data_IF_664837805765
#
_entry.id   IF_664837805765
#
_cell.length_a   1.000
_cell.length_b   1.000
_cell.length_c   1.000
_cell.angle_alpha   90.00
_cell.angle_beta   90.00
_cell.angle_gamma   90.00
#
_symmetry.space_group_name_H-M   'P 1'
#
loop_
_entity.id
_entity.type
_entity.pdbx_description
1 polymer ?
#
# COMPACT_ATOMS: atom_id res chain seq x y z
N UNK A 1 54.65 45.89 -26.85
CA UNK A 1 53.17 46.13 -26.46
C UNK A 1 52.23 45.61 -26.71
N UNK A 2 52.18 44.20 -25.65
CA UNK A 2 50.54 43.37 -26.16
C UNK A 2 50.28 42.76 -24.63
N UNK A 3 49.13 43.66 -24.30
CA UNK A 3 48.02 43.47 -23.01
C UNK A 3 47.44 42.56 -23.03
N UNK A 4 47.97 41.38 -22.42
CA UNK A 4 46.88 39.78 -22.65
C UNK A 4 45.98 40.42 -21.22
N UNK A 5 44.76 40.32 -21.77
CA UNK A 5 43.77 40.46 -20.56
C UNK A 5 43.04 39.26 -20.40
N UNK A 6 43.41 38.82 -19.05
CA UNK A 6 43.37 37.39 -18.53
C UNK A 6 41.39 38.07 -18.03
N UNK A 7 40.71 36.91 -19.06
CA UNK A 7 39.34 36.93 -18.86
C UNK A 7 38.90 35.47 -17.85
N UNK A 8 38.97 35.86 -16.40
CA UNK A 8 38.72 35.19 -15.50
C UNK A 8 37.34 34.31 -15.37
N UNK A 9 36.82 33.15 -15.96
CA UNK A 9 35.71 32.73 -16.02
C UNK A 9 35.43 31.98 -14.89
N UNK A 10 34.57 32.84 -14.00
CA UNK A 10 34.39 32.27 -12.98
C UNK A 10 32.79 30.78 -12.90
N UNK A 11 33.44 29.96 -12.87
CA UNK A 11 32.50 28.55 -12.89
C UNK A 11 32.01 28.68 -11.67
N UNK A 12 30.48 29.12 -11.24
CA UNK A 12 29.55 29.10 -10.88
C UNK A 12 29.41 27.34 -10.78
N UNK A 13 29.79 26.69 -10.02
CA UNK A 13 29.46 25.22 -9.57
C UNK A 13 28.23 25.14 -8.65
N UNK A 14 27.28 25.40 -9.83
CA UNK A 14 25.37 25.00 -8.83
C UNK A 14 25.48 23.72 -8.44
N UNK A 15 26.09 23.22 -7.15
CA UNK A 15 26.20 21.97 -6.41
C UNK A 15 24.32 21.78 -6.29
N UNK A 16 23.65 21.30 -7.06
CA UNK A 16 22.10 20.96 -7.00
C UNK A 16 22.26 19.68 -5.54
N UNK A 17 22.47 20.51 -4.48
CA UNK A 17 22.09 18.99 -3.73
C UNK A 17 20.51 18.18 -3.51
N UNK A 18 20.83 17.63 -4.95
CA UNK A 18 19.37 16.54 -4.76
C UNK A 18 19.43 16.16 -3.03
N UNK A 19 18.63 17.01 -2.48
CA UNK A 19 17.78 16.04 -1.09
C UNK A 19 16.76 15.17 -1.88
N UNK A 20 17.76 13.77 -1.71
CA UNK A 20 16.85 12.56 -1.39
C UNK A 20 17.05 12.34 0.30
N UNK A 21 15.41 13.31 0.28
CA UNK A 21 14.81 12.58 1.61
C UNK A 21 14.27 11.15 1.21
N UNK A 22 14.81 10.12 2.17
CA UNK A 22 14.19 8.92 1.52
C UNK A 22 12.85 8.40 2.22
N UNK A 23 12.14 9.78 2.66
CA UNK A 23 10.32 9.70 2.92
C UNK A 23 9.59 9.74 1.76
N UNK A 24 9.95 8.49 0.57
CA UNK A 24 8.85 8.06 0.16
C UNK A 24 7.23 7.84 0.55
N UNK A 25 7.66 7.62 2.00
CA UNK A 25 6.48 7.30 2.63
C UNK A 25 5.72 9.25 3.09
N UNK A 26 6.25 9.69 2.82
CA UNK A 26 5.19 11.07 3.51
C UNK A 26 4.07 11.71 1.58
N UNK A 27 5.24 11.05 0.53
CA UNK A 27 4.41 11.69 -0.38
C UNK A 27 2.74 11.49 -0.53
N UNK A 28 2.48 10.06 -0.28
CA UNK A 28 0.77 9.55 -0.18
C UNK A 28 0.09 10.39 0.90
N UNK A 29 -1.10 10.78 0.19
CA UNK A 29 -2.22 11.39 1.08
C UNK A 29 -2.52 9.61 2.07
N UNK A 30 -2.65 10.33 2.94
CA UNK A 30 -3.65 9.45 4.24
C UNK A 30 -4.64 8.49 3.84
N UNK A 31 -4.91 7.58 3.50
CA UNK A 31 -5.96 6.79 3.69
C UNK A 31 -7.44 7.72 4.25
N UNK A 32 -8.62 7.01 3.91
CA UNK A 32 -9.65 7.65 4.38
C UNK A 32 -10.16 6.85 5.90
N UNK A 33 -10.50 7.57 6.57
CA UNK A 33 -11.17 6.45 7.89
C UNK A 33 -11.76 5.20 7.48
N UNK A 34 -12.61 5.55 6.41
CA UNK A 34 -13.44 4.35 6.26
C UNK A 34 -12.71 2.94 5.53
N UNK A 35 -11.48 3.58 4.83
CA UNK A 35 -10.15 2.29 4.63
C UNK A 35 -9.51 1.98 5.83
N UNK A 36 -9.42 2.57 6.56
CA UNK A 36 -8.68 2.34 7.64
C UNK A 36 -9.41 1.15 8.90
N UNK A 37 -10.74 1.25 8.72
CA UNK A 37 -11.71 0.74 9.32
C UNK A 37 -12.02 -0.39 8.48
N UNK A 38 -12.58 -0.43 7.37
CA UNK A 38 -12.40 -1.42 7.23
C UNK A 38 -10.99 -2.50 6.49
N UNK A 39 -9.60 -1.69 6.98
CA UNK A 39 -8.65 -2.92 6.80
C UNK A 39 -8.84 -3.69 8.25
N UNK A 40 -9.16 -2.71 9.58
CA UNK A 40 -9.31 -3.11 10.96
C UNK A 40 -9.90 -4.07 10.92
N UNK A 41 -11.38 -4.03 10.79
CA UNK A 41 -12.43 -5.70 10.52
C UNK A 41 -11.93 -6.58 9.82
N UNK A 42 -11.13 -5.92 8.63
CA UNK A 42 -10.97 -7.48 7.80
C UNK A 42 -9.55 -8.14 8.83
N UNK A 43 -8.74 -7.64 9.37
CA UNK A 43 -7.65 -7.96 10.41
C UNK A 43 -8.43 -8.39 11.36
N UNK A 44 -8.85 -8.27 11.74
CA UNK A 44 -9.96 -8.58 13.03
C UNK A 44 -10.60 -9.95 12.87
N UNK A 45 -11.25 -9.82 12.07
CA UNK A 45 -12.83 -10.83 11.26
C UNK A 45 -12.11 -11.88 10.51
N UNK A 46 -11.01 -11.63 10.00
CA UNK A 46 -10.69 -12.79 8.92
C UNK A 46 -10.16 -13.92 10.17
N UNK A 47 -9.62 -14.35 10.69
CA UNK A 47 -9.21 -15.80 11.42
C UNK A 47 -10.80 -16.12 12.10
N UNK A 48 -11.91 -15.35 12.04
CA UNK A 48 -12.85 -15.98 12.67
C UNK A 48 -14.02 -16.77 11.66
N UNK A 49 -13.46 -16.36 10.28
CA UNK A 49 -13.97 -16.59 9.46
C UNK A 49 -13.53 -17.65 8.61
N UNK A 50 -12.77 -18.31 9.11
CA UNK A 50 -12.06 -19.63 8.37
C UNK A 50 -13.16 -20.34 7.84
N UNK A 51 -13.19 -20.73 6.67
CA UNK A 51 -13.54 -21.71 6.00
C UNK A 51 -15.19 -20.87 5.78
N UNK A 52 -15.45 -19.55 5.55
CA UNK A 52 -16.63 -19.13 5.64
C UNK A 52 -16.29 -18.09 4.28
N UNK A 53 -15.70 -17.89 3.30
CA UNK A 53 -15.17 -17.21 2.10
C UNK A 53 -15.67 -16.45 2.14
N UNK A 54 -17.19 -16.99 1.81
CA UNK A 54 -18.14 -15.76 1.39
C UNK A 54 -18.13 -14.21 2.36
N UNK A 55 -18.15 -14.39 3.52
CA UNK A 55 -17.55 -13.70 4.71
C UNK A 55 -16.37 -13.16 4.30
N UNK A 56 -15.36 -13.64 4.16
CA UNK A 56 -13.94 -12.93 3.71
C UNK A 56 -13.88 -12.22 2.88
N UNK A 57 -14.97 -12.53 1.82
CA UNK A 57 -15.42 -11.49 0.20
C UNK A 57 -15.95 -10.36 0.68
N UNK A 58 -17.03 -10.46 1.87
CA UNK A 58 -17.59 -9.42 1.99
C UNK A 58 -16.63 -8.30 2.66
N UNK A 59 -15.64 -9.12 3.47
CA UNK A 59 -14.39 -8.06 3.95
C UNK A 59 -13.50 -7.40 3.08
N UNK A 60 -13.28 -8.34 2.01
CA UNK A 60 -12.30 -7.61 0.81
C UNK A 60 -13.04 -6.49 -0.17
N UNK A 61 -14.47 -6.66 -0.85
CA UNK A 61 -15.28 -5.76 -1.03
C UNK A 61 -15.40 -4.03 -0.47
N UNK A 62 -15.41 -4.36 1.25
CA UNK A 62 -15.28 -3.38 1.49
C UNK A 62 -13.62 -2.41 1.70
N UNK A 63 -12.52 -3.32 1.42
CA UNK A 63 -11.38 -2.62 0.97
C UNK A 63 -11.42 -2.64 -0.22
N UNK A 64 -12.31 -2.62 -1.05
CA UNK A 64 -12.19 -2.17 -2.20
C UNK A 64 -12.98 -1.18 -2.47
N UNK A 65 -13.88 -0.98 -2.25
CA UNK A 65 -14.73 -0.01 -2.10
C UNK A 65 -14.19 1.36 -1.27
N UNK A 66 -13.18 1.03 -0.56
CA UNK A 66 -12.84 2.18 0.22
C UNK A 66 -10.93 3.00 0.25
N UNK A 67 -10.40 1.75 -1.15
CA UNK A 67 -9.31 1.93 -1.32
C UNK A 67 -8.89 3.34 -1.77
N UNK A 68 -7.63 3.63 -1.34
CA UNK A 68 -6.91 5.03 -1.50
C UNK A 68 -6.66 4.28 -3.13
N UNK A 69 -6.69 5.57 -3.88
CA UNK A 69 -6.40 5.78 -5.75
C UNK A 69 -5.26 5.09 -6.18
N UNK A 70 -3.92 5.25 -5.15
CA UNK A 70 -2.69 4.36 -5.73
C UNK A 70 -2.42 3.05 -5.03
N UNK A 71 -3.83 2.37 -4.61
CA UNK A 71 -4.06 0.90 -4.63
C UNK A 71 -5.62 0.30 -4.68
N UNK A 72 -6.28 1.11 -5.73
CA UNK A 72 -7.25 0.69 -6.19
C UNK A 72 -7.64 -0.29 -6.93
N UNK A 73 -6.28 -0.60 -7.75
CA UNK A 73 -6.61 -1.55 -8.80
C UNK A 73 -5.77 -2.81 -7.76
N UNK A 74 -5.44 -2.79 -7.33
CA UNK A 74 -4.75 -3.84 -6.39
C UNK A 74 -6.13 -3.97 -5.41
N UNK A 75 -6.76 -3.81 -4.77
CA UNK A 75 -7.61 -4.09 -3.94
C UNK A 75 -8.87 -5.14 -4.67
N UNK A 76 -9.22 -4.10 -6.23
CA UNK A 76 -9.90 -4.42 -7.18
C UNK A 76 -10.03 -6.17 -7.56
N UNK A 77 -8.27 -6.54 -7.79
CA UNK A 77 -7.53 -7.92 -8.22
C UNK A 77 -7.32 -8.80 -6.87
N UNK A 78 -7.73 -8.06 -5.94
CA UNK A 78 -7.92 -8.92 -4.64
C UNK A 78 -9.17 -9.55 -4.37
N UNK A 79 -10.38 -8.39 -4.25
CA UNK A 79 -11.77 -8.99 -4.52
C UNK A 79 -11.95 -9.78 -5.66
N UNK A 80 -11.81 -9.77 -7.29
CA UNK A 80 -12.16 -10.41 -8.11
C UNK A 80 -11.47 -11.82 -7.61
N UNK A 81 -10.15 -12.24 -7.43
CA UNK A 81 -9.53 -12.98 -6.47
C UNK A 81 -10.40 -13.72 -5.61
N UNK A 82 -10.88 -13.52 -4.64
CA UNK A 82 -11.60 -13.60 -3.72
C UNK A 82 -12.56 -14.50 -3.77
N UNK A 83 -14.25 -13.66 -5.46
CA UNK A 83 -15.15 -14.13 -5.94
C UNK A 83 -14.41 -15.06 -6.73
N UNK A 84 -13.80 -15.42 -7.36
CA UNK A 84 -13.03 -16.52 -8.43
C UNK A 84 -13.24 -17.49 -6.77
N UNK A 85 -12.50 -17.42 -6.01
CA UNK A 85 -12.43 -18.49 -4.88
C UNK A 85 -13.76 -19.08 -4.67
N UNK A 86 -14.65 -18.07 -4.02
CA UNK A 86 -15.78 -18.11 -3.55
C UNK A 86 -16.74 -19.27 -4.65
N UNK A 87 -16.47 -19.13 -5.83
CA UNK A 87 -17.32 -19.78 -7.05
C UNK A 87 -16.19 -21.16 -7.23
N UNK A 88 -15.39 -21.30 -6.32
CA UNK A 88 -15.02 -22.80 -6.56
C UNK A 88 -13.45 -22.62 -7.64
N UNK A 89 -12.82 -21.64 -8.10
CA UNK A 89 -11.52 -21.56 -8.61
C UNK A 89 -10.27 -21.46 -7.34
N UNK A 90 -9.41 -22.67 -7.78
CA UNK A 90 -8.28 -22.54 -7.17
C UNK A 90 -7.28 -22.07 -7.63
N UNK A 91 -7.03 -21.96 -9.06
CA UNK A 91 -5.97 -20.84 -10.12
C UNK A 91 -6.01 -19.61 -9.37
N UNK A 92 -6.35 -19.27 -8.16
CA UNK A 92 -6.16 -17.79 -7.56
C UNK A 92 -5.33 -17.94 -6.65
N UNK A 93 -5.00 -19.51 -6.06
CA UNK A 93 -4.30 -19.30 -4.64
C UNK A 93 -3.04 -19.18 -5.04
N UNK A 94 -1.82 -19.65 -5.87
CA UNK A 94 -0.88 -19.36 -6.53
C UNK A 94 -0.42 -18.66 -7.41
N UNK A 95 -1.12 -17.48 -7.79
CA UNK A 95 -0.90 -16.50 -8.41
C UNK A 95 -0.45 -15.45 -7.97
N UNK A 96 1.22 -15.34 -8.26
CA UNK A 96 2.23 -13.78 -8.10
C UNK A 96 1.97 -12.86 -8.29
N UNK A 97 0.84 -12.78 -9.05
CA UNK A 97 -0.06 -11.00 -9.35
C UNK A 97 -1.51 -10.89 -7.99
N UNK A 98 -1.62 -11.59 -7.90
CA UNK A 98 -2.76 -11.71 -6.81
C UNK A 98 -2.10 -11.53 -5.77
N UNK A 99 -1.17 -12.18 -5.11
CA UNK A 99 -0.17 -12.14 -4.03
C UNK A 99 0.28 -10.62 -3.93
N UNK A 100 0.76 -9.98 -4.63
CA UNK A 100 1.38 -8.89 -4.74
C UNK A 100 0.28 -8.15 -4.61
N UNK A 101 -0.87 -7.98 -5.40
CA UNK A 101 -2.08 -6.95 -5.04
C UNK A 101 -2.48 -7.05 -3.23
N UNK A 102 -2.46 -8.18 -2.89
CA UNK A 102 -2.68 -8.31 -1.47
C UNK A 102 -1.73 -7.91 -0.60
N UNK A 103 -0.41 -8.17 -0.84
CA UNK A 103 0.87 -7.25 0.05
C UNK A 103 0.74 -6.03 -0.19
N UNK A 104 0.64 -5.23 -1.66
CA UNK A 104 0.04 -4.01 -1.81
C UNK A 104 -1.08 -3.24 -0.83
N UNK A 105 -2.15 -3.49 -0.74
CA UNK A 105 -3.31 -3.58 -0.02
C UNK A 105 -2.75 -3.56 1.51
N UNK A 106 -2.11 -4.44 2.07
CA UNK A 106 -1.58 -4.72 3.89
C UNK A 106 -0.63 -3.81 3.52
N UNK A 107 0.24 -3.64 2.68
CA UNK A 107 1.24 -2.84 3.15
C UNK A 107 0.94 -1.40 3.69
N UNK A 108 0.05 -1.01 2.26
CA UNK A 108 -0.67 0.70 2.56
C UNK A 108 -1.59 0.72 3.75
N UNK A 109 -2.34 -0.29 4.39
CA UNK A 109 -3.00 0.02 5.30
C UNK A 109 -1.72 -0.43 6.67
N UNK A 110 -0.91 -0.66 6.80
CA UNK A 110 0.20 -0.92 7.32
C UNK A 110 0.84 0.29 7.89
N UNK A 111 0.88 1.24 6.53
CA UNK A 111 1.34 2.25 6.41
C UNK A 111 0.93 3.67 7.13
N UNK A 112 -0.32 3.78 6.45
CA UNK A 112 -1.11 4.35 6.83
C UNK A 112 -2.23 4.52 7.91
N UNK A 113 -2.49 3.52 8.58
CA UNK A 113 -3.74 2.97 9.36
C UNK A 113 -3.05 2.59 10.60
N UNK A 114 -3.05 3.65 11.83
CA UNK A 114 -2.64 3.13 13.03
C UNK A 114 -3.25 1.95 13.83
N UNK A 115 -4.27 1.74 14.09
CA UNK A 115 -5.34 0.78 14.30
C UNK A 115 -4.76 -1.03 13.47
N UNK A 116 -4.62 -0.67 12.51
CA UNK A 116 -4.23 -1.91 11.42
C UNK A 116 -2.75 -2.28 11.83
N UNK A 117 -2.04 -1.62 11.91
CA UNK A 117 -0.51 -1.58 12.22
C UNK A 117 -0.16 -2.14 14.07
N UNK A 118 -1.08 -1.65 14.85
CA UNK A 118 -1.39 -2.27 15.75
C UNK A 118 -1.57 -3.79 15.84
N UNK A 119 -2.21 -4.19 15.04
CA UNK A 119 -2.82 -5.85 15.28
C UNK A 119 -1.81 -6.41 14.82
N UNK A 120 -1.02 -5.91 13.08
CA UNK A 120 0.16 -6.47 12.59
C UNK A 120 1.33 -7.11 13.60
N UNK A 121 1.58 -6.16 14.58
CA UNK A 121 2.69 -6.00 15.60
C UNK A 121 2.67 -6.75 16.56
N UNK A 122 1.20 -7.94 16.80
CA UNK A 122 1.02 -8.40 17.70
C UNK A 122 1.39 -7.68 18.56
N UNK A 123 1.00 -6.42 19.06
CA UNK A 123 1.09 -5.69 20.05
C UNK A 123 -0.66 -5.82 20.96
N UNK A 124 -1.32 -7.07 20.12
CA UNK A 124 -2.56 -7.25 20.84
C UNK A 124 -2.36 -8.89 22.04
N UNK A 125 -1.84 -8.76 22.04
CA UNK A 125 -1.16 -10.43 23.15
C UNK A 125 -1.36 -9.98 24.33
N UNK A 126 -1.81 -10.13 24.86
CA UNK A 126 -2.50 -9.98 26.45
C UNK A 126 -1.15 -9.94 27.54
#
# INVERSE_FOLDING_TARGET
MRSFRAVAVAALLATGAAACSGDSSSSLPKPSKAFCQAAYDYDTNLPKLIGKIHKQTDLVAKLAETAPKDIADDARIYLDAMKRRAAGDTSVVDNPKIERAVDNVNRRASDGCALFKQNQDGSGGI
#
